data_IF_741217851661
#
_entry.id   IF_741217851661
#
_cell.length_a   1.000
_cell.length_b   1.000
_cell.length_c   1.000
_cell.angle_alpha   90.00
_cell.angle_beta   90.00
_cell.angle_gamma   90.00
#
_symmetry.space_group_name_H-M   'P 1'
#
loop_
_entity.id
_entity.type
_entity.pdbx_description
1 polymer ?
#
# COMPACT_ATOMS: atom_id res chain seq x y z
N UNK A 1 -6.17 -13.53 21.55
CA UNK A 1 -5.99 -14.01 20.13
C UNK A 1 -7.35 -14.36 19.47
N UNK A 2 -7.92 -15.13 19.87
CA UNK A 2 -9.12 -15.11 19.18
C UNK A 2 -10.10 -13.60 18.97
N UNK A 3 -9.85 -13.01 19.44
CA UNK A 3 -10.61 -11.09 19.58
C UNK A 3 -9.62 -10.81 18.83
N UNK A 4 -8.91 -10.60 18.25
CA UNK A 4 -8.16 -9.91 17.16
C UNK A 4 -8.28 -10.79 15.47
N UNK A 5 -8.02 -12.29 15.62
CA UNK A 5 -8.53 -12.67 14.69
C UNK A 5 -10.29 -12.46 14.21
N UNK A 6 -11.03 -12.01 14.95
CA UNK A 6 -12.40 -12.17 14.67
C UNK A 6 -12.65 -10.34 14.38
N UNK A 7 -11.56 -9.34 15.04
CA UNK A 7 -11.57 -7.99 14.53
C UNK A 7 -10.98 -7.55 12.86
N UNK A 8 -9.78 -9.17 12.93
CA UNK A 8 -8.98 -9.25 11.03
C UNK A 8 -9.92 -9.61 10.29
N UNK A 9 -11.06 -10.31 10.60
CA UNK A 9 -12.10 -10.68 9.62
C UNK A 9 -12.77 -9.78 9.04
N UNK A 10 -13.39 -8.70 9.85
CA UNK A 10 -14.74 -7.76 9.19
C UNK A 10 -13.80 -6.52 8.82
N UNK A 11 -12.36 -6.25 9.09
CA UNK A 11 -11.57 -5.60 8.64
C UNK A 11 -11.32 -6.00 7.22
N UNK A 12 -11.15 -6.96 6.97
CA UNK A 12 -10.56 -7.74 5.49
C UNK A 12 -11.96 -8.06 4.59
N UNK A 13 -12.95 -8.13 5.48
CA UNK A 13 -14.44 -7.82 4.61
C UNK A 13 -14.55 -6.44 4.11
N UNK A 14 -14.72 -5.37 5.24
CA UNK A 14 -14.52 -4.15 4.86
C UNK A 14 -13.55 -3.34 3.84
N UNK A 15 -12.69 -4.25 3.69
CA UNK A 15 -11.50 -3.62 2.76
C UNK A 15 -12.10 -4.17 1.97
N UNK A 16 -12.69 -5.81 1.45
CA UNK A 16 -13.19 -6.42 0.16
C UNK A 16 -13.95 -5.99 -0.45
N UNK A 17 -15.01 -5.14 0.51
CA UNK A 17 -16.08 -4.65 0.40
C UNK A 17 -16.18 -3.53 -0.54
N UNK A 18 -15.31 -2.25 -0.07
CA UNK A 18 -14.94 -0.79 -0.09
C UNK A 18 -14.34 -1.36 -1.62
N UNK A 19 -13.58 -2.16 -2.19
CA UNK A 19 -13.13 -2.47 -3.37
C UNK A 19 -14.26 -3.08 -4.32
N UNK A 20 -14.96 -4.00 -3.62
CA UNK A 20 -16.19 -4.30 -4.70
C UNK A 20 -17.36 -2.77 -5.04
N UNK A 21 -17.30 -1.93 -4.03
CA UNK A 21 -17.97 -0.89 -4.20
C UNK A 21 -17.44 0.30 -5.22
N UNK A 22 -16.29 0.52 -4.86
CA UNK A 22 -15.49 1.50 -5.20
C UNK A 22 -15.11 1.05 -6.68
N UNK A 23 -15.18 -0.01 -7.24
CA UNK A 23 -15.43 -0.73 -8.94
C UNK A 23 -16.38 -1.14 -9.28
N UNK A 24 -17.72 -0.72 -8.87
CA UNK A 24 -19.02 -0.95 -9.22
C UNK A 24 -19.66 0.56 -9.52
N UNK A 25 -19.71 1.70 -8.53
CA UNK A 25 -19.96 2.75 -8.88
C UNK A 25 -19.62 3.62 -9.92
N UNK A 26 -20.48 3.91 -11.22
CA UNK A 26 -20.19 4.96 -11.98
C UNK A 26 -20.69 5.96 -11.03
N UNK A 27 -19.61 7.39 -10.70
CA UNK A 27 -19.69 8.27 -10.01
C UNK A 27 -21.00 9.15 -10.88
N UNK A 28 -22.31 8.93 -10.65
CA UNK A 28 -23.02 9.50 -11.12
C UNK A 28 -22.87 11.20 -10.36
N UNK A 29 -22.08 12.10 -11.62
CA UNK A 29 -22.08 13.65 -11.20
C UNK A 29 -23.03 14.02 -11.26
N UNK A 30 -23.85 14.28 -10.25
CA UNK A 30 -25.27 15.39 -10.30
C UNK A 30 -24.86 16.53 -9.75
N UNK A 31 -24.32 17.31 -9.88
CA UNK A 31 -24.49 18.68 -9.60
C UNK A 31 -24.20 19.43 -10.71
N UNK A 32 -25.25 20.67 -11.30
CA UNK A 32 -25.47 21.61 -12.28
C UNK A 32 -24.55 22.84 -11.77
N UNK A 33 -23.48 22.98 -11.66
CA UNK A 33 -22.81 24.37 -12.37
C UNK A 33 -21.87 24.44 -13.93
N UNK A 34 -22.63 25.02 -14.85
CA UNK A 34 -22.27 26.32 -15.38
C UNK A 34 -21.02 25.30 -16.47
N UNK A 35 -20.94 25.22 -17.64
CA UNK A 35 -20.05 24.96 -18.84
C UNK A 35 -19.27 26.29 -19.06
N UNK A 36 -18.20 26.33 -19.00
CA UNK A 36 -16.65 26.71 -19.59
C UNK A 36 -16.04 25.57 -19.47
N UNK A 37 -16.29 25.43 -20.77
CA UNK A 37 -14.89 23.96 -21.55
C UNK A 37 -13.53 25.55 -22.38
N UNK A 38 -13.00 25.89 -20.79
CA UNK A 38 -11.91 26.25 -21.77
C UNK A 38 -10.85 25.15 -21.56
N UNK A 39 -10.96 25.07 -23.09
CA UNK A 39 -9.63 23.88 -24.08
C UNK A 39 -8.41 24.56 -23.58
N UNK A 40 -8.08 24.59 -22.35
CA UNK A 40 -6.45 24.44 -21.34
C UNK A 40 -5.70 23.64 -21.41
N UNK A 41 -4.63 22.95 -22.41
CA UNK A 41 -3.79 22.48 -22.55
C UNK A 41 -3.32 20.63 -21.99
N UNK A 42 -3.72 20.25 -22.80
CA UNK A 42 -3.64 18.78 -23.18
C UNK A 42 -2.86 17.94 -22.52
N UNK A 43 -1.62 18.70 -21.73
CA UNK A 43 -0.45 18.01 -21.37
C UNK A 43 -0.71 18.31 -19.53
N UNK A 44 -1.46 19.04 -19.00
CA UNK A 44 -2.09 18.92 -17.34
C UNK A 44 -2.52 17.78 -16.72
N UNK A 45 -3.64 17.00 -17.91
CA UNK A 45 -4.37 16.26 -17.45
C UNK A 45 -3.45 14.54 -17.73
N UNK A 46 -2.23 14.48 -18.46
CA UNK A 46 -1.68 13.55 -18.34
C UNK A 46 -0.65 13.54 -17.39
N UNK A 47 -0.20 14.28 -16.40
CA UNK A 47 0.70 14.36 -15.60
C UNK A 47 -0.20 13.48 -14.19
N UNK A 48 -1.81 14.06 -14.44
CA UNK A 48 -2.50 13.45 -13.23
C UNK A 48 -3.02 12.01 -13.20
N UNK A 49 -3.28 12.11 -14.83
CA UNK A 49 -3.20 10.11 -15.04
C UNK A 49 -2.48 9.49 -14.52
N UNK A 50 -1.11 9.82 -15.03
CA UNK A 50 -0.01 9.08 -14.74
C UNK A 50 0.55 9.08 -13.24
N UNK A 51 -0.11 10.30 -12.14
CA UNK A 51 0.57 10.41 -10.91
C UNK A 51 -0.55 9.51 -10.14
N UNK A 52 -2.07 8.88 -10.51
CA UNK A 52 -2.69 8.21 -10.16
C UNK A 52 -2.48 7.01 -10.74
N UNK A 53 -2.09 6.40 -11.75
CA UNK A 53 -1.58 5.11 -11.69
C UNK A 53 -0.52 4.58 -11.57
N UNK A 54 0.48 5.89 -10.96
CA UNK A 54 1.67 5.30 -10.01
C UNK A 54 1.35 5.38 -8.50
N UNK A 55 0.30 6.19 -8.18
CA UNK A 55 -0.28 6.48 -6.69
C UNK A 55 -0.80 4.22 -6.40
N UNK A 56 -1.73 4.49 -7.39
CA UNK A 56 -2.26 2.57 -7.05
C UNK A 56 -1.03 1.91 -7.36
N UNK A 57 -0.17 1.47 -8.31
CA UNK A 57 0.88 1.08 -8.63
C UNK A 57 1.93 0.55 -6.89
N UNK A 58 1.96 2.26 -6.07
CA UNK A 58 2.32 2.08 -4.89
C UNK A 58 1.65 0.93 -3.92
N UNK A 59 0.11 1.41 -3.88
CA UNK A 59 -0.32 0.98 -3.12
C UNK A 59 -0.64 -0.61 -3.62
N UNK A 60 -0.67 -1.16 -4.41
CA UNK A 60 -0.04 -2.62 -4.86
C UNK A 60 0.82 -3.16 -4.46
N UNK A 61 2.01 -2.73 -4.47
CA UNK A 61 3.39 -2.80 -4.60
C UNK A 61 3.44 -2.97 -2.85
N UNK A 62 3.05 -2.06 -2.19
CA UNK A 62 3.13 -1.90 -0.43
C UNK A 62 2.66 -3.04 -0.10
N UNK A 63 0.85 -3.27 -0.30
CA UNK A 63 0.54 -3.85 -0.25
C UNK A 63 1.10 -6.00 -0.64
N UNK A 64 1.63 -5.90 -1.63
CA UNK A 64 2.51 -6.87 -1.31
C UNK A 64 3.52 -7.41 -0.69
N UNK A 65 4.44 -6.25 -0.75
CA UNK A 65 5.34 -6.45 0.18
C UNK A 65 4.69 -6.37 1.87
N UNK A 66 4.36 -6.01 2.36
CA UNK A 66 3.43 -6.39 3.80
C UNK A 66 2.50 -8.15 3.93
N UNK A 67 2.33 -8.37 2.52
CA UNK A 67 2.03 -9.38 2.50
C UNK A 67 2.70 -10.56 3.24
N UNK A 68 3.84 -10.32 3.31
CA UNK A 68 5.11 -11.60 3.83
C UNK A 68 4.39 -11.90 5.10
N UNK A 69 4.29 -11.49 6.20
CA UNK A 69 3.62 -11.29 7.58
C UNK A 69 2.66 -12.24 7.86
N UNK A 70 1.54 -12.06 7.42
CA UNK A 70 0.15 -12.75 7.35
C UNK A 70 0.34 -13.88 6.99
N UNK A 71 1.37 -14.14 5.43
CA UNK A 71 1.33 -15.28 5.43
C UNK A 71 1.89 -16.24 6.26
N UNK A 72 3.18 -15.61 6.36
CA UNK A 72 4.09 -16.64 7.45
C UNK A 72 3.42 -16.89 8.94
N UNK A 73 2.72 -15.72 9.25
CA UNK A 73 1.83 -15.98 10.29
C UNK A 73 1.04 -17.24 10.61
N UNK A 74 0.08 -17.33 9.34
CA UNK A 74 -1.09 -17.87 9.06
C UNK A 74 -0.22 -19.42 8.18
N UNK A 75 0.43 -19.60 8.54
CA UNK A 75 1.12 -20.62 7.34
C UNK A 75 0.94 -22.35 7.92
N UNK A 76 1.26 -22.45 9.04
CA UNK A 76 0.54 -23.32 10.24
C UNK A 76 -0.56 -23.93 9.78
N UNK A 77 -1.55 -22.75 10.03
CA UNK A 77 -3.45 -23.27 10.05
C UNK A 77 -3.32 -23.29 8.24
N UNK A 78 -2.97 -22.55 7.68
CA UNK A 78 -3.30 -22.62 6.20
C UNK A 78 -2.93 -24.15 5.65
N UNK A 79 -1.51 -24.54 5.94
CA UNK A 79 -1.08 -25.87 5.73
C UNK A 79 -2.35 -27.12 6.33
N UNK A 80 -2.55 -26.47 7.61
CA UNK A 80 -3.09 -27.98 8.48
C UNK A 80 -5.03 -28.09 7.59
N UNK A 81 -5.51 -26.84 7.77
CA UNK A 81 -6.96 -26.63 7.11
C UNK A 81 -6.65 -27.04 5.61
N UNK A 82 -5.99 -27.05 4.58
CA UNK A 82 -5.96 -26.58 3.57
C UNK A 82 -4.81 -27.82 2.83
N UNK A 83 -4.61 -29.19 3.16
CA UNK A 83 -3.36 -29.70 2.90
C UNK A 83 -3.09 -29.99 1.55
N UNK A 84 -4.28 -30.04 0.79
CA UNK A 84 -3.88 -30.29 -1.00
C UNK A 84 -3.32 -28.96 -1.49
N UNK A 85 -3.41 -27.99 -0.55
CA UNK A 85 -2.95 -26.41 -1.51
C UNK A 85 -1.56 -26.29 -0.54
N UNK A 86 -0.79 -27.49 0.34
CA UNK A 86 0.28 -26.81 1.04
C UNK A 86 1.40 -26.68 0.44
N UNK A 87 1.88 -27.32 -0.78
CA UNK A 87 2.66 -26.72 -1.90
C UNK A 87 2.75 -25.89 -2.52
N UNK A 88 1.27 -24.94 -2.65
CA UNK A 88 1.18 -23.54 -3.21
C UNK A 88 1.68 -22.37 -2.26
N UNK A 89 1.17 -23.18 -0.78
CA UNK A 89 0.95 -21.26 0.33
C UNK A 89 2.57 -21.95 0.62
N UNK A 90 3.74 -22.86 0.31
CA UNK A 90 5.21 -22.71 0.96
C UNK A 90 5.54 -22.25 -0.21
N UNK A 91 5.55 -22.30 -1.45
CA UNK A 91 6.05 -21.40 -2.90
C UNK A 91 5.31 -19.89 -2.35
N UNK A 92 4.54 -19.66 -3.10
CA UNK A 92 4.32 -18.16 -2.69
C UNK A 92 4.70 -17.55 -1.06
N UNK A 93 5.08 -18.22 -0.52
CA UNK A 93 5.65 -17.48 0.70
C UNK A 93 7.15 -17.49 0.80
N UNK A 94 7.68 -18.40 0.26
CA UNK A 94 8.80 -18.76 -0.68
C UNK A 94 9.36 -17.22 -1.55
N UNK A 95 8.48 -16.92 -2.68
CA UNK A 95 8.19 -16.17 -3.32
C UNK A 95 7.89 -15.15 -2.74
N UNK A 96 7.18 -14.35 -2.12
CA UNK A 96 7.04 -12.87 -1.67
C UNK A 96 8.55 -12.97 -0.71
N UNK A 97 8.86 -14.39 -0.19
CA UNK A 97 10.19 -14.37 1.16
C UNK A 97 11.49 -13.80 0.38
N UNK A 98 11.48 -14.02 -1.37
CA UNK A 98 12.44 -13.88 -1.75
C UNK A 98 12.70 -12.32 -2.46
N UNK A 99 11.59 -12.08 -3.12
CA UNK A 99 11.38 -10.79 -3.28
C UNK A 99 11.08 -9.37 -2.62
N UNK A 100 11.23 -9.59 -1.28
CA UNK A 100 10.41 -9.18 0.05
C UNK A 100 11.32 -7.36 -0.25
N UNK A 101 12.40 -7.69 -0.37
CA UNK A 101 13.26 -6.08 -0.55
C UNK A 101 13.03 -5.72 -1.80
N UNK A 102 13.20 -6.30 -3.16
CA UNK A 102 13.08 -6.09 -4.41
C UNK A 102 11.80 -4.78 -4.36
N UNK A 103 10.66 -5.49 -3.68
CA UNK A 103 9.03 -5.19 -3.69
C UNK A 103 8.99 -3.55 -3.27
N UNK A 104 9.98 -4.10 -1.71
CA UNK A 104 9.98 -2.82 -0.72
C UNK A 104 10.47 -1.81 -1.78
N UNK A 105 11.25 -1.82 -2.17
CA UNK A 105 12.12 -1.28 -3.21
C UNK A 105 11.45 -0.65 -4.44
N UNK A 106 11.15 -1.39 -4.79
CA UNK A 106 10.14 -0.61 -5.96
C UNK A 106 9.02 0.16 -5.32
N UNK A 107 8.07 -0.08 -4.12
CA UNK A 107 7.32 0.50 -3.91
C UNK A 107 7.91 1.80 -3.30
N UNK A 108 8.58 2.00 -2.89
CA UNK A 108 9.42 3.38 -2.31
C UNK A 108 10.16 4.03 -3.26
N UNK A 109 10.25 3.71 -4.75
CA UNK A 109 10.09 4.08 -5.93
C UNK A 109 9.03 4.93 -6.33
N UNK A 110 8.19 3.90 -6.51
CA UNK A 110 6.73 4.33 -7.20
C UNK A 110 6.39 5.34 -6.17
N UNK A 111 6.33 5.58 -4.88
CA UNK A 111 5.67 6.51 -3.85
C UNK A 111 6.25 7.74 -4.15
N UNK A 112 7.71 7.86 -4.58
CA UNK A 112 8.47 9.08 -4.51
C UNK A 112 7.85 9.77 -5.69
N UNK A 113 8.08 8.70 -7.14
CA UNK A 113 7.45 8.98 -8.43
C UNK A 113 6.21 9.77 -8.22
N UNK A 114 5.38 8.97 -7.76
CA UNK A 114 4.02 9.61 -7.15
C UNK A 114 3.71 10.86 -6.56
N UNK A 115 4.82 10.84 -5.32
CA UNK A 115 4.71 12.46 -4.53
C UNK A 115 5.50 13.10 -5.97
N UNK A 116 6.25 13.19 -6.50
CA UNK A 116 6.76 13.95 -7.57
C UNK A 116 5.69 14.40 -8.77
N UNK A 117 4.98 13.54 -9.50
CA UNK A 117 4.41 13.90 -10.14
C UNK A 117 2.87 14.57 -10.19
N UNK A 118 2.73 14.35 -8.51
CA UNK A 118 1.41 14.72 -7.76
C UNK A 118 1.96 16.50 -7.77
N UNK A 119 2.66 17.02 -7.55
CA UNK A 119 3.95 18.13 -7.56
C UNK A 119 3.97 18.76 -8.57
N UNK A 120 4.45 18.19 -9.74
CA UNK A 120 4.20 18.64 -10.49
C UNK A 120 2.76 19.08 -11.33
N UNK A 121 1.86 18.17 -11.17
CA UNK A 121 0.61 18.70 -11.68
C UNK A 121 -0.01 19.54 -10.99
N UNK A 122 0.20 19.45 -9.50
CA UNK A 122 -0.88 20.51 -8.66
C UNK A 122 0.21 22.01 -8.30
N UNK A 123 1.62 21.61 -8.69
CA UNK A 123 2.01 23.21 -8.42
C UNK A 123 2.24 23.12 -7.14
N UNK A 124 1.99 22.51 -5.70
CA UNK A 124 1.92 22.77 -4.92
C UNK A 124 1.16 21.06 -4.13
N UNK A 125 2.10 20.78 -2.78
CA UNK A 125 1.64 19.90 -1.76
C UNK A 125 0.15 20.50 -1.27
N UNK A 126 -1.02 19.99 -1.22
CA UNK A 126 -2.30 20.39 -0.78
C UNK A 126 -2.19 19.80 1.14
N UNK A 127 -3.23 19.38 2.33
CA UNK A 127 -2.85 19.19 3.38
C UNK A 127 -2.77 17.52 2.84
N UNK A 128 -3.46 16.95 2.14
CA UNK A 128 -3.66 15.50 2.08
C UNK A 128 -2.12 15.07 1.53
N UNK A 129 -1.61 15.75 0.78
CA UNK A 129 -0.16 15.43 0.11
C UNK A 129 0.58 15.42 1.31
N UNK A 130 1.05 16.36 2.25
CA UNK A 130 1.34 16.38 3.06
C UNK A 130 1.19 15.03 4.04
N UNK A 131 0.23 14.60 3.86
CA UNK A 131 -0.04 13.49 4.83
C UNK A 131 0.75 12.51 4.27
N UNK A 132 0.79 12.41 2.91
CA UNK A 132 1.51 11.64 1.52
C UNK A 132 2.96 11.49 2.19
N UNK A 133 3.25 12.79 1.80
CA UNK A 133 4.75 12.41 2.23
C UNK A 133 5.03 12.02 3.80
N UNK A 134 4.44 12.03 4.39
CA UNK A 134 4.68 11.91 6.03
C UNK A 134 5.28 10.03 6.13
N UNK A 135 4.32 9.40 5.49
CA UNK A 135 3.94 8.03 5.05
C UNK A 135 5.14 7.74 4.32
N UNK A 136 5.49 8.55 3.26
CA UNK A 136 6.84 8.57 2.41
C UNK A 136 8.32 8.40 3.65
N UNK A 137 8.42 9.34 4.40
CA UNK A 137 9.09 9.49 5.16
C UNK A 137 9.03 8.02 6.33
N UNK A 138 8.38 7.74 6.91
CA UNK A 138 8.12 6.75 7.41
C UNK A 138 8.52 5.52 6.88
N UNK A 139 8.01 5.42 5.75
CA UNK A 139 8.52 4.30 5.02
C UNK A 139 9.88 4.12 4.29
N UNK A 140 10.72 5.30 4.22
CA UNK A 140 12.27 4.89 4.35
C UNK A 140 12.84 4.86 5.36
N UNK A 141 12.18 5.72 6.62
CA UNK A 141 12.95 4.42 7.64
C UNK A 141 12.56 3.01 7.93
N UNK A 142 11.11 2.86 7.54
CA UNK A 142 11.05 1.44 7.87
C UNK A 142 12.19 0.47 6.81
N UNK A 143 11.93 1.13 5.55
CA UNK A 143 13.18 0.70 4.82
C UNK A 143 14.92 0.19 4.86
N UNK A 144 15.20 1.82 5.74
CA UNK A 144 16.71 1.45 6.24
C UNK A 144 16.68 0.46 7.78
N UNK A 145 15.43 0.10 8.54
CA UNK A 145 15.32 -0.68 9.35
C UNK A 145 15.41 -2.08 8.95
N UNK A 146 14.34 -2.43 7.96
CA UNK A 146 14.38 -3.85 6.73
C UNK A 146 15.78 -3.87 5.93
N UNK A 147 16.66 -3.12 5.75
CA UNK A 147 17.79 -2.99 5.55
C UNK A 147 18.76 -3.63 6.67
N UNK A 148 18.85 -3.36 7.74
CA UNK A 148 19.76 -3.77 8.73
C UNK A 148 19.21 -4.82 9.72
N UNK A 149 18.11 -5.15 9.27
CA UNK A 149 17.52 -6.22 9.53
C UNK A 149 18.02 -7.65 8.51
N UNK A 150 17.97 -7.44 7.30
CA UNK A 150 18.37 -8.05 6.96
C UNK A 150 19.65 -9.13 6.92
N UNK A 151 20.65 -7.90 7.68
CA UNK A 151 21.98 -8.59 7.54
C UNK A 151 21.73 -9.21 8.99
N UNK A 152 20.89 -8.71 9.96
CA UNK A 152 20.88 -9.08 11.34
C UNK A 152 19.78 -9.36 11.70
N UNK A 153 19.86 -10.89 11.50
CA UNK A 153 18.19 -11.33 11.46
C UNK A 153 17.58 -12.24 12.59
N UNK A 154 18.49 -11.98 13.40
CA UNK A 154 18.22 -12.66 15.14
C UNK A 154 17.47 -11.39 15.63
N UNK A 155 17.60 -9.99 15.58
CA UNK A 155 17.42 -8.88 16.30
C UNK A 155 16.12 -9.04 16.38
N UNK A 156 15.24 -9.59 17.28
CA UNK A 156 13.67 -9.48 17.83
C UNK A 156 12.98 -7.80 17.80
N UNK A 157 14.15 -7.25 18.35
CA UNK A 157 13.75 -5.35 18.45
C UNK A 157 13.90 -4.57 16.89
N UNK A 158 14.75 -5.08 16.10
CA UNK A 158 14.55 -4.72 15.04
C UNK A 158 13.41 -5.26 13.84
N UNK A 159 13.03 -6.34 14.24
CA UNK A 159 12.05 -6.70 13.19
C UNK A 159 10.64 -6.65 14.25
N UNK A 160 10.52 -5.73 15.04
CA UNK A 160 9.48 -5.08 16.12
C UNK A 160 9.09 -4.01 15.05
N UNK A 161 10.38 -3.50 15.54
CA UNK A 161 10.33 -1.61 14.80
C UNK A 161 9.61 -1.58 13.24
N UNK A 162 10.73 -2.53 12.79
CA UNK A 162 10.32 -2.27 11.30
C UNK A 162 8.77 -2.77 11.11
N UNK A 163 8.29 -3.50 11.60
CA UNK A 163 6.81 -4.14 11.41
C UNK A 163 5.93 -2.69 12.16
N UNK A 164 6.40 -2.31 13.48
CA UNK A 164 5.54 -1.28 13.80
C UNK A 164 5.41 0.19 12.93
N UNK A 165 6.68 0.47 12.02
CA UNK A 165 6.58 1.44 11.50
C UNK A 165 5.81 1.04 9.83
N UNK A 166 6.04 -0.05 9.37
CA UNK A 166 5.15 -0.21 8.18
C UNK A 166 3.68 -0.36 8.45
N UNK A 167 3.38 -0.80 9.75
CA UNK A 167 1.96 -0.61 10.28
C UNK A 167 1.42 0.65 10.45
N UNK A 168 2.17 1.56 10.60
CA UNK A 168 1.94 2.69 11.18
C UNK A 168 1.99 3.89 9.57
N UNK A 169 2.54 3.41 8.86
CA UNK A 169 3.07 3.62 7.30
C UNK A 169 1.42 3.25 6.53
N UNK A 170 1.35 1.81 6.93
CA UNK A 170 0.18 1.34 6.24
C UNK A 170 -1.17 2.15 6.77
N UNK A 171 -1.78 2.95 7.70
CA UNK A 171 -2.40 3.43 8.54
C UNK A 171 -2.59 5.32 7.86
N UNK A 172 -1.58 5.42 7.71
CA UNK A 172 -1.40 7.25 7.17
C UNK A 172 -1.49 6.67 5.58
N UNK A 173 -1.11 5.76 4.69
CA UNK A 173 -1.40 5.62 3.55
C UNK A 173 -2.79 5.40 3.35
N UNK A 174 -3.42 4.67 4.39
CA UNK A 174 -4.98 4.72 4.25
C UNK A 174 -5.86 5.89 4.09
N UNK A 175 -5.40 6.78 5.51
CA UNK A 175 -5.97 7.72 5.35
C UNK A 175 -5.95 8.66 4.09
N UNK A 176 -4.48 9.02 3.74
CA UNK A 176 -4.20 9.58 2.81
C UNK A 176 -5.00 9.20 1.57
N UNK A 177 -5.41 8.27 1.61
CA UNK A 177 -6.08 7.64 0.48
C UNK A 177 -7.93 7.91 0.65
N UNK A 178 -8.48 8.38 1.85
CA UNK A 178 -9.52 8.72 2.11
C UNK A 178 -10.03 9.89 2.26
N UNK A 179 -8.78 10.49 2.62
CA UNK A 179 -9.21 11.91 2.60
C UNK A 179 -8.85 12.81 0.85
#
# INVERSE_FOLDING_TARGET
MKYIKMLLLPFFIVFTLSFLIIGNHPVSADHDFDERYEHHDDEEGKYEDVSKAVGWGTVITLGAAGFIFPIRRSMKWLISNYPKSKKTFISTSKFFGKYHISIGILALALSIIHGITMYVSEGELEGDGIIGLVAVLLMLVASLFGLILSKNKKGKSLRNTHMTLIALTLFIVFVHIIL
#
